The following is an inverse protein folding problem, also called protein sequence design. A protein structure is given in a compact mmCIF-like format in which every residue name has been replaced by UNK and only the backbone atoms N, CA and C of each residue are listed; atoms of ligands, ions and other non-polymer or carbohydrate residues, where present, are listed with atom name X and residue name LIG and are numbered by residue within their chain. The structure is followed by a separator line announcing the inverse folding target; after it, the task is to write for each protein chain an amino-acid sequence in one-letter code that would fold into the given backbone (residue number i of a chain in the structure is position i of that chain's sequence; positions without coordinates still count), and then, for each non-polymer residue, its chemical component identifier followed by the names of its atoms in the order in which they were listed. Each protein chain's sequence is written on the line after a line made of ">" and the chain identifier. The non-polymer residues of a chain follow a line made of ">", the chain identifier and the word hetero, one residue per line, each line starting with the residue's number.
data_IF_263079976163
#
_entry.id   IF_263079976163
#
_cell.length_a   1.000
_cell.length_b   1.000
_cell.length_c   1.000
_cell.angle_alpha   90.00
_cell.angle_beta   90.00
_cell.angle_gamma   90.00
#
_symmetry.space_group_name_H-M   'P 1'
#
loop_
_entity.id
_entity.type
_entity.pdbx_description
1 polymer ?
#
# COMPACT_ATOMS: atom_id res chain seq x y z
N UNK A 1 -1.23 -11.59 4.42
CA UNK A 1 -0.24 -12.39 3.83
C UNK A 1 -0.08 -13.78 3.75
N UNK A 2 -0.58 -14.78 3.51
CA UNK A 2 -0.44 -15.92 4.26
C UNK A 2 0.16 -17.30 3.31
N UNK A 3 0.69 -16.58 2.48
CA UNK A 3 1.57 -17.58 1.35
C UNK A 3 2.49 -17.64 2.07
N UNK A 4 3.50 -18.45 2.21
CA UNK A 4 5.04 -18.27 2.23
C UNK A 4 5.80 -17.51 1.23
N UNK A 5 5.70 -17.25 0.09
CA UNK A 5 6.37 -16.56 -1.09
C UNK A 5 6.47 -15.39 -1.06
N UNK A 6 5.37 -15.05 -0.75
CA UNK A 6 4.78 -13.79 -0.48
C UNK A 6 5.01 -12.99 0.59
N UNK A 7 5.33 -13.57 1.63
CA UNK A 7 5.42 -12.97 3.38
C UNK A 7 6.52 -11.47 3.14
N UNK A 8 7.19 -11.38 2.60
CA UNK A 8 8.37 -10.50 2.60
C UNK A 8 8.35 -9.38 1.06
N UNK A 9 6.90 -9.77 0.37
CA UNK A 9 6.99 -9.01 -0.82
C UNK A 9 6.07 -7.91 -0.44
N UNK A 10 6.41 -6.54 -0.80
CA UNK A 10 5.76 -5.11 -0.57
C UNK A 10 4.77 -5.28 -1.21
N UNK A 11 3.10 -4.98 -0.28
CA UNK A 11 2.35 -5.09 -0.75
C UNK A 11 1.10 -3.55 -0.79
N UNK A 12 1.06 -2.41 -2.07
CA UNK A 12 0.62 -1.57 -1.85
C UNK A 12 -0.82 -1.31 -2.72
N UNK A 13 -1.50 -1.09 -1.80
CA UNK A 13 -3.19 -0.67 -2.32
C UNK A 13 -3.08 0.76 -2.78
N UNK A 14 -3.67 0.95 -4.33
CA UNK A 14 -3.65 2.04 -4.66
C UNK A 14 -5.31 2.18 -5.31
N UNK A 15 -6.02 3.12 -4.84
CA UNK A 15 -7.40 3.21 -4.75
C UNK A 15 -8.29 4.16 -5.47
N UNK A 16 -9.22 4.82 -5.56
CA UNK A 16 -10.10 5.79 -5.69
C UNK A 16 -10.94 5.89 -4.19
N UNK A 17 -10.71 4.73 -3.51
CA UNK A 17 -11.69 4.91 -2.23
C UNK A 17 -10.48 5.69 -1.07
N UNK A 18 -10.99 6.67 -0.93
CA UNK A 18 -10.22 7.50 -0.10
C UNK A 18 -10.46 7.36 1.80
N UNK A 19 -11.76 6.96 1.78
CA UNK A 19 -12.05 6.98 3.29
C UNK A 19 -11.42 6.47 4.25
N UNK A 20 -10.93 7.01 5.41
CA UNK A 20 -9.96 6.78 6.98
C UNK A 20 -10.32 5.01 7.11
N UNK A 21 -11.86 4.49 6.75
CA UNK A 21 -12.50 3.34 7.20
C UNK A 21 -11.82 2.59 6.01
N UNK A 22 -11.49 3.17 5.06
CA UNK A 22 -10.84 1.95 3.95
C UNK A 22 -9.43 1.69 3.74
N UNK A 23 -8.98 3.08 4.32
CA UNK A 23 -7.24 2.63 4.64
C UNK A 23 -7.10 1.91 5.44
N UNK A 24 -7.97 2.02 6.74
CA UNK A 24 -7.28 1.30 8.16
C UNK A 24 -8.05 -0.32 7.90
N UNK A 25 -8.85 -0.49 6.93
CA UNK A 25 -9.16 -1.72 6.57
C UNK A 25 -8.20 -2.64 5.27
N UNK A 26 -7.83 -1.96 4.23
CA UNK A 26 -6.43 -2.23 3.86
C UNK A 26 -5.16 -2.23 4.45
N UNK A 27 -4.96 -1.67 5.42
CA UNK A 27 -3.96 -1.77 6.13
C UNK A 27 -3.52 -3.24 7.37
N UNK A 28 -4.96 -3.20 7.80
CA UNK A 28 -5.30 -4.59 9.23
C UNK A 28 -4.99 -5.59 8.14
N UNK A 29 -5.34 -5.88 7.23
CA UNK A 29 -5.48 -6.76 5.94
C UNK A 29 -4.22 -7.05 5.67
N UNK A 30 -2.99 -6.52 6.16
CA UNK A 30 -1.40 -6.72 5.54
C UNK A 30 -0.92 -6.11 4.65
N UNK A 31 -1.38 -4.99 3.84
CA UNK A 31 -0.75 -4.52 2.86
C UNK A 31 -0.26 -3.27 3.94
N UNK A 32 1.18 -3.06 3.57
CA UNK A 32 2.14 -2.05 4.28
C UNK A 32 1.86 -0.37 4.11
N UNK A 33 1.09 -0.48 2.41
CA UNK A 33 0.88 0.99 2.29
C UNK A 33 -0.56 1.11 1.47
N UNK A 34 -1.18 2.54 1.57
CA UNK A 34 -2.65 2.99 0.78
C UNK A 34 -2.37 4.25 0.61
N UNK A 35 -2.57 4.58 -1.33
CA UNK A 35 -2.42 5.31 -1.65
C UNK A 35 -3.55 5.90 -2.51
N UNK A 36 -4.24 7.07 -2.46
CA UNK A 36 -5.79 7.57 -2.73
C UNK A 36 -5.28 7.99 -4.37
N UNK A 37 -6.29 7.49 -5.27
CA UNK A 37 -6.18 8.45 -6.17
C UNK A 37 -7.20 9.36 -6.49
N UNK A 38 -6.57 10.74 -7.40
CA UNK A 38 -5.79 10.68 -8.03
C UNK A 38 -4.30 11.21 -7.09
N UNK A 39 -3.16 10.72 -7.17
CA UNK A 39 -2.04 10.60 -6.64
C UNK A 39 -0.82 11.75 -7.39
N UNK A 40 0.37 12.24 -6.94
CA UNK A 40 1.20 12.98 -7.19
C UNK A 40 2.41 11.51 -7.86
N UNK A 41 3.03 11.81 -8.80
CA UNK A 41 3.98 10.27 -9.01
C UNK A 41 5.26 10.09 -8.16
N UNK A 42 5.38 11.51 -7.44
CA UNK A 42 6.73 11.39 -6.23
C UNK A 42 6.33 10.62 -4.94
N UNK A 43 4.92 11.04 -4.51
CA UNK A 43 4.27 9.59 -3.14
C UNK A 43 4.34 8.50 -3.85
N UNK A 44 4.32 8.03 -4.97
CA UNK A 44 4.11 6.48 -5.19
C UNK A 44 6.09 6.03 -5.40
N UNK A 45 6.91 7.08 -5.70
CA UNK A 45 8.29 7.00 -5.96
C UNK A 45 8.70 7.13 -4.41
N UNK A 46 8.43 7.92 -3.61
CA UNK A 46 8.59 7.76 -2.05
C UNK A 46 8.10 6.39 -1.41
N UNK A 47 7.34 5.76 -1.49
CA UNK A 47 7.04 4.79 -1.15
C UNK A 47 7.88 3.42 -1.49
N UNK A 48 7.95 3.56 -3.09
CA UNK A 48 8.81 2.50 -3.42
C UNK A 48 10.12 2.50 -2.86
N UNK A 49 10.46 3.21 -3.20
CA UNK A 49 12.10 3.64 -1.94
C UNK A 49 11.83 3.06 -0.49
N UNK A 50 10.74 3.44 -0.12
CA UNK A 50 10.79 3.19 1.34
C UNK A 50 10.99 1.78 1.45
N UNK A 51 10.25 0.67 0.92
CA UNK A 51 10.21 -0.27 0.29
C UNK A 51 10.80 -1.42 0.18
N UNK A 52 11.83 -1.05 -1.08
CA UNK A 52 12.17 -1.71 -1.96
C UNK A 52 13.65 -1.29 -2.15
N UNK A 53 14.30 -0.56 -1.56
CA UNK A 53 15.33 0.63 -1.45
C UNK A 53 16.11 0.30 0.07
#
# INVERSE_FOLDING_TARGET
>A
KNNPNYKETPLFIISTEGSEKDREKGLSLGADAYLVKPFNPEELQALIRQYLV
#
